data_IF_585606522336
#
_entry.id   IF_585606522336
#
_cell.length_a   1.000
_cell.length_b   1.000
_cell.length_c   1.000
_cell.angle_alpha   90.00
_cell.angle_beta   90.00
_cell.angle_gamma   90.00
#
_symmetry.space_group_name_H-M   'P 1'
#
loop_
_entity.id
_entity.type
_entity.pdbx_description
1 polymer ?
#
# COMPACT_ATOMS: atom_id res chain seq x y z
N UNK A 1 -2.11 -11.59 -10.85
CA UNK A 1 -1.16 -10.28 -11.13
C UNK A 1 -2.48 -9.10 -11.49
N UNK A 2 -1.91 -7.89 -10.92
CA UNK A 2 -2.61 -6.89 -11.25
C UNK A 2 -2.56 -5.92 -12.54
N UNK A 3 -3.31 -6.88 -13.31
CA UNK A 3 -3.39 -5.82 -14.66
C UNK A 3 -3.25 -4.66 -15.05
N UNK A 4 -4.68 -4.42 -14.45
CA UNK A 4 -4.65 -2.49 -14.42
C UNK A 4 -3.66 -1.59 -14.22
N UNK A 5 -3.28 -2.16 -13.30
CA UNK A 5 -1.79 -1.42 -12.85
C UNK A 5 -0.49 -0.94 -13.50
N UNK A 6 0.12 -2.34 -14.41
CA UNK A 6 0.44 -2.05 -15.29
C UNK A 6 0.43 -1.73 -16.60
N UNK A 7 -0.88 -1.40 -16.66
CA UNK A 7 -1.44 -1.13 -18.05
C UNK A 7 -1.99 0.33 -17.58
N UNK A 8 -1.97 0.84 -16.60
CA UNK A 8 -2.40 2.59 -15.85
C UNK A 8 -1.13 3.24 -16.01
N UNK A 9 0.16 2.59 -15.23
CA UNK A 9 2.04 3.07 -15.55
C UNK A 9 2.38 3.26 -17.17
N UNK A 10 1.92 2.25 -18.09
CA UNK A 10 2.18 2.30 -19.37
C UNK A 10 1.33 2.93 -19.62
N UNK A 11 0.17 3.06 -19.56
CA UNK A 11 -0.60 4.21 -20.47
C UNK A 11 0.14 5.53 -20.29
N UNK A 12 0.33 6.42 -18.92
CA UNK A 12 0.65 7.57 -18.23
C UNK A 12 1.77 7.93 -18.82
N UNK A 13 3.23 6.64 -18.84
CA UNK A 13 4.62 7.22 -19.66
C UNK A 13 4.08 7.29 -21.16
N UNK A 14 3.25 6.07 -21.76
CA UNK A 14 3.41 6.73 -23.00
C UNK A 14 2.66 7.66 -23.33
N UNK A 15 1.56 7.94 -22.89
CA UNK A 15 1.30 9.34 -23.01
C UNK A 15 2.23 10.65 -23.03
N UNK A 16 2.64 10.79 -22.38
CA UNK A 16 3.82 11.98 -21.70
C UNK A 16 4.75 11.56 -22.89
N UNK A 17 5.30 10.14 -23.19
CA UNK A 17 6.44 10.16 -24.54
C UNK A 17 5.93 10.15 -25.60
N UNK A 18 4.49 9.74 -26.13
CA UNK A 18 3.77 10.23 -27.34
C UNK A 18 3.45 11.81 -27.51
N UNK A 19 3.27 12.60 -26.54
CA UNK A 19 2.79 14.08 -26.67
C UNK A 19 4.45 14.38 -26.81
N UNK A 20 5.31 13.83 -26.37
CA UNK A 20 6.63 14.93 -26.64
C UNK A 20 7.30 14.67 -28.09
N UNK A 21 6.56 13.44 -28.27
CA UNK A 21 7.19 12.83 -30.10
C UNK A 21 6.48 13.45 -31.19
N UNK A 22 4.98 14.13 -30.68
CA UNK A 22 3.88 14.78 -31.49
C UNK A 22 4.62 16.56 -31.97
N UNK A 23 5.24 16.68 -30.76
CA UNK A 23 6.06 17.94 -30.55
C UNK A 23 7.17 18.13 -31.31
N UNK A 24 7.48 17.39 -31.93
CA UNK A 24 8.63 17.11 -32.68
C UNK A 24 10.24 16.97 -31.84
N UNK A 25 9.92 16.60 -29.67
CA UNK A 25 10.88 16.52 -29.42
C UNK A 25 11.91 15.43 -29.01
N UNK A 26 13.58 15.63 -29.39
CA UNK A 26 13.99 14.25 -28.97
C UNK A 26 13.71 13.48 -27.49
N UNK A 27 13.33 12.31 -27.54
CA UNK A 27 13.76 11.57 -26.21
C UNK A 27 14.42 11.84 -25.50
N UNK A 28 15.65 11.80 -26.07
CA UNK A 28 17.07 11.68 -25.44
C UNK A 28 17.32 13.28 -24.72
N UNK A 29 16.22 14.35 -24.54
CA UNK A 29 16.43 15.63 -24.28
C UNK A 29 15.56 15.51 -22.69
N UNK A 30 14.98 14.38 -22.75
CA UNK A 30 14.12 14.02 -21.31
C UNK A 30 14.89 13.03 -20.81
N UNK A 31 16.18 12.36 -21.20
CA UNK A 31 17.18 11.57 -20.33
C UNK A 31 18.26 12.36 -19.24
N UNK A 32 18.10 13.21 -18.49
CA UNK A 32 19.09 13.97 -18.32
C UNK A 32 19.21 13.22 -16.66
N UNK A 33 20.34 12.83 -16.24
CA UNK A 33 20.84 12.07 -15.11
C UNK A 33 21.46 12.99 -13.77
N UNK A 34 21.32 13.89 -13.89
CA UNK A 34 21.77 14.95 -13.62
C UNK A 34 20.41 15.23 -12.39
N UNK A 35 19.52 15.71 -13.26
CA UNK A 35 18.02 15.97 -13.04
C UNK A 35 17.54 14.82 -12.44
N UNK A 36 17.49 13.41 -12.53
CA UNK A 36 17.08 12.63 -12.24
C UNK A 36 17.91 12.27 -10.64
N UNK A 37 19.13 12.07 -10.33
CA UNK A 37 19.49 12.48 -9.00
C UNK A 37 19.07 13.52 -8.30
N UNK A 38 19.05 14.55 -8.29
CA UNK A 38 18.15 15.73 -7.66
C UNK A 38 16.83 15.47 -6.98
N UNK A 39 16.42 15.11 -8.09
CA UNK A 39 15.01 14.96 -7.79
C UNK A 39 14.31 13.16 -6.86
N UNK A 40 15.00 12.37 -7.59
CA UNK A 40 15.14 10.89 -7.31
C UNK A 40 15.63 10.54 -6.01
N UNK A 41 16.93 11.29 -5.72
CA UNK A 41 17.91 10.98 -5.06
C UNK A 41 17.62 12.25 -3.17
N UNK A 42 17.08 13.18 -4.18
CA UNK A 42 16.74 14.22 -2.94
C UNK A 42 15.46 13.57 -2.60
N UNK A 43 14.49 13.23 -3.58
CA UNK A 43 13.23 12.86 -2.68
C UNK A 43 13.24 11.42 -1.70
N UNK A 44 14.11 10.23 -1.92
CA UNK A 44 14.36 9.08 -1.15
C UNK A 44 15.49 9.51 0.12
N UNK A 45 16.07 10.73 0.23
CA UNK A 45 16.89 11.26 0.74
C UNK A 45 15.70 11.73 2.15
N UNK A 46 14.75 12.52 1.79
CA UNK A 46 14.06 13.10 2.92
C UNK A 46 12.60 12.34 3.22
N UNK A 47 12.30 11.64 2.46
CA UNK A 47 11.49 10.12 3.26
C UNK A 47 12.55 9.10 3.61
N UNK A 48 13.68 8.80 3.95
CA UNK A 48 14.28 8.41 5.12
C UNK A 48 14.67 8.93 5.81
N UNK A 49 14.93 10.41 5.64
CA UNK A 49 14.93 11.33 7.09
C UNK A 49 14.02 11.25 7.84
N UNK A 50 12.60 10.84 7.44
CA UNK A 50 11.55 11.42 8.40
C UNK A 50 10.75 9.97 8.69
N UNK A 51 11.44 8.76 8.08
CA UNK A 51 10.97 7.42 8.26
C UNK A 51 11.99 6.34 9.15
N UNK A 52 11.76 5.78 10.18
CA UNK A 52 12.21 4.60 10.92
C UNK A 52 13.00 3.35 9.95
N UNK A 53 14.07 3.18 9.75
CA UNK A 53 14.41 1.73 8.68
C UNK A 53 13.47 0.55 8.64
N UNK A 54 12.87 0.19 9.52
CA UNK A 54 11.74 -0.66 9.27
C UNK A 54 10.47 -0.12 8.38
N UNK A 55 10.06 0.68 9.09
CA UNK A 55 8.99 1.64 8.22
C UNK A 55 9.30 1.81 6.38
N UNK A 56 10.47 2.34 6.35
CA UNK A 56 11.21 2.61 5.11
C UNK A 56 11.55 0.32 4.46
N UNK A 57 11.96 -0.02 4.92
CA UNK A 57 11.87 -1.57 4.46
C UNK A 57 10.49 -2.09 4.26
N UNK A 58 9.71 -1.87 4.98
CA UNK A 58 8.70 -2.32 4.98
C UNK A 58 7.59 -1.66 3.62
N UNK A 59 7.51 -0.35 3.48
CA UNK A 59 6.93 0.09 2.65
C UNK A 59 7.57 -0.12 1.14
N UNK A 60 8.62 0.01 0.99
CA UNK A 60 9.36 -0.54 0.21
C UNK A 60 9.41 -1.73 -0.77
N UNK A 61 9.31 -3.31 0.16
CA UNK A 61 8.80 -4.66 0.43
C UNK A 61 7.38 -4.53 -0.35
N UNK A 62 6.39 -3.19 0.30
CA UNK A 62 4.79 -3.67 0.10
C UNK A 62 4.72 -3.38 -1.48
N UNK A 63 5.59 -2.55 -2.34
CA UNK A 63 5.53 -2.30 -3.78
C UNK A 63 5.39 -3.57 -4.44
N UNK A 64 5.63 -4.69 -3.99
CA UNK A 64 5.32 -5.89 -5.21
C UNK A 64 3.67 -6.02 -4.59
N UNK A 65 3.04 -5.45 -3.44
CA UNK A 65 1.35 -5.81 -3.94
C UNK A 65 0.91 -4.86 -4.80
N UNK A 66 1.32 -4.32 -5.15
CA UNK A 66 1.07 -3.01 -6.74
C UNK A 66 0.72 -4.37 -7.99
N UNK A 67 1.81 -5.15 -8.12
CA UNK A 67 1.66 -6.09 -8.70
C UNK A 67 1.19 -7.45 -8.95
N UNK A 68 1.22 -8.04 -7.32
CA UNK A 68 1.11 -9.04 -6.58
C UNK A 68 0.01 -8.22 -5.57
N UNK A 69 -1.20 -8.45 -5.73
CA UNK A 69 -1.82 -8.04 -4.33
C UNK A 69 -1.82 -9.48 -3.18
N UNK A 70 -2.13 -9.61 -1.58
CA UNK A 70 -2.77 -10.49 -1.38
C UNK A 70 -3.80 -10.82 -1.78
N UNK A 71 -3.77 -12.21 -1.37
CA UNK A 71 -5.15 -12.97 -1.76
C UNK A 71 -5.89 -12.80 -0.50
N UNK A 72 -7.30 -12.12 -0.99
CA UNK A 72 -7.71 -11.97 0.39
C UNK A 72 -9.23 -12.03 -0.29
N UNK A 73 -9.44 -13.97 0.08
CA UNK A 73 -10.69 -14.43 -0.08
C UNK A 73 -11.93 -14.34 0.77
N UNK A 74 -12.68 -13.53 1.11
CA UNK A 74 -13.46 -13.34 1.83
C UNK A 74 -14.60 -14.17 2.04
N UNK A 75 -15.06 -14.74 1.04
CA UNK A 75 -16.15 -15.97 0.72
C UNK A 75 -15.51 -17.44 1.61
N UNK A 76 -14.24 -17.48 0.98
CA UNK A 76 -13.30 -18.88 1.70
C UNK A 76 -13.15 -18.55 3.32
N UNK A 77 -12.72 -17.01 3.53
CA UNK A 77 -13.08 -16.98 5.38
C UNK A 77 -14.33 -17.25 5.82
N UNK A 78 -15.40 -16.84 5.26
CA UNK A 78 -16.93 -16.99 6.09
C UNK A 78 -17.11 -18.81 5.67
N UNK A 79 -16.75 -19.10 4.74
CA UNK A 79 -17.09 -20.34 4.74
C UNK A 79 -16.32 -21.21 6.00
N UNK A 80 -14.27 -20.94 6.12
CA UNK A 80 -13.85 -21.40 7.29
C UNK A 80 -14.94 -21.14 8.44
N UNK A 81 -15.21 -19.93 8.95
CA UNK A 81 -15.80 -19.38 10.39
C UNK A 81 -16.90 -19.84 10.14
N UNK A 82 -18.02 -20.80 9.43
CA UNK A 82 -18.89 -20.99 9.58
C UNK A 82 -19.16 -22.69 9.57
N UNK A 83 -18.01 -23.32 9.48
CA UNK A 83 -17.17 -24.60 9.68
C UNK A 83 -16.94 -25.25 10.78
N UNK A 84 -16.25 -23.95 11.41
CA UNK A 84 -15.76 -23.63 12.97
C UNK A 84 -16.99 -23.04 13.78
N UNK A 85 -18.23 -22.44 13.34
CA UNK A 85 -19.20 -22.59 14.38
C UNK A 85 -19.68 -23.73 14.21
N UNK A 86 -20.16 -24.33 12.98
CA UNK A 86 -20.70 -25.89 13.24
C UNK A 86 -19.98 -27.00 13.72
N UNK A 87 -18.61 -26.99 13.91
CA UNK A 87 -17.78 -27.79 15.04
C UNK A 87 -18.07 -27.56 16.34
N UNK A 88 -17.83 -26.64 16.82
CA UNK A 88 -18.06 -25.84 18.00
C UNK A 88 -19.21 -26.37 18.95
N UNK A 89 -20.78 -25.67 17.98
CA UNK A 89 -21.88 -26.38 18.24
C UNK A 89 -22.16 -28.11 18.68
N UNK A 90 -21.08 -28.43 17.69
CA UNK A 90 -21.16 -30.62 18.02
C UNK A 90 -20.50 -30.45 18.79
N UNK A 91 -19.17 -30.26 19.34
CA UNK A 91 -18.30 -30.86 20.01
C UNK A 91 -17.55 -30.15 20.70
N UNK A 92 -18.23 -28.86 21.54
CA UNK A 92 -17.60 -27.76 22.05
C UNK A 92 -16.75 -27.25 21.25
N UNK A 93 -15.94 -26.03 22.15
CA UNK A 93 -15.15 -25.00 21.83
C UNK A 93 -13.58 -25.76 21.23
N UNK A 94 -13.21 -26.84 22.37
CA UNK A 94 -11.97 -27.87 22.35
C UNK A 94 -12.11 -28.38 20.84
N UNK A 95 -13.08 -28.66 20.10
CA UNK A 95 -13.29 -29.06 18.88
C UNK A 95 -12.58 -28.13 17.98
N UNK A 96 -12.39 -27.13 18.03
CA UNK A 96 -11.44 -26.24 17.77
C UNK A 96 -9.97 -26.17 17.41
N UNK A 97 -9.75 -27.21 18.49
CA UNK A 97 -8.07 -27.18 18.61
C UNK A 97 -7.46 -27.78 17.55
N UNK A 98 -7.88 -28.92 16.82
CA UNK A 98 -7.30 -29.80 15.46
C UNK A 98 -7.24 -28.43 14.25
N UNK A 99 -7.93 -27.32 13.81
CA UNK A 99 -8.16 -26.21 13.26
C UNK A 99 -7.28 -25.25 13.51
N UNK A 100 -6.49 -24.59 14.30
CA UNK A 100 -5.42 -23.93 14.90
C UNK A 100 -4.11 -24.40 14.58
N UNK A 101 -3.86 -25.69 14.20
CA UNK A 101 -2.78 -26.24 13.40
C UNK A 101 -2.75 -25.91 12.15
N UNK A 102 -3.88 -25.93 11.81
CA UNK A 102 -3.80 -25.96 9.86
C UNK A 102 -3.92 -24.33 9.86
N UNK A 103 -4.40 -23.35 10.56
CA UNK A 103 -4.05 -21.95 10.16
C UNK A 103 -2.72 -21.32 9.91
N UNK A 104 -2.24 -21.13 8.72
CA UNK A 104 -0.84 -20.09 8.58
C UNK A 104 -1.06 -18.34 8.88
N UNK A 105 -1.80 -18.07 9.25
CA UNK A 105 -2.27 -16.96 9.74
C UNK A 105 -1.92 -16.82 11.26
N UNK A 106 -0.81 -16.02 11.86
CA UNK A 106 -1.05 -15.79 13.10
C UNK A 106 -1.87 -15.32 14.10
N UNK A 107 -2.16 -14.77 13.44
CA UNK A 107 -3.65 -13.70 13.63
C UNK A 107 -4.54 -14.33 13.84
N UNK A 108 -5.17 -14.97 12.91
CA UNK A 108 -6.10 -16.31 12.81
C UNK A 108 -5.79 -17.39 14.24
N UNK A 109 -5.08 -17.91 14.36
CA UNK A 109 -4.42 -19.26 15.12
C UNK A 109 -4.71 -18.22 16.23
N UNK A 110 -4.00 -17.26 16.87
CA UNK A 110 -4.37 -16.68 17.75
C UNK A 110 -5.66 -16.61 18.41
N UNK A 111 -6.25 -15.79 17.31
CA UNK A 111 -8.12 -15.44 17.63
C UNK A 111 -8.62 -16.48 17.89
N UNK A 112 -8.16 -17.96 17.10
CA UNK A 112 -8.66 -19.35 17.44
C UNK A 112 -8.22 -19.76 19.10
N UNK A 113 -7.36 -19.81 19.08
CA UNK A 113 -6.47 -19.95 20.50
C UNK A 113 -7.08 -19.69 21.42
N UNK A 114 -7.42 -18.74 21.65
CA UNK A 114 -8.27 -17.80 22.89
C UNK A 114 -9.76 -17.98 22.82
N UNK A 115 -10.24 -18.35 21.54
CA UNK A 115 -11.81 -18.64 21.90
C UNK A 115 -11.65 -20.13 22.51
N UNK A 116 -10.72 -21.06 21.92
CA UNK A 116 -10.31 -22.51 22.70
C UNK A 116 -10.26 -22.42 24.31
N UNK A 117 -9.32 -21.36 24.22
CA UNK A 117 -8.94 -21.08 26.22
C UNK A 117 -10.37 -20.98 26.38
N UNK A 118 -11.61 -20.71 26.01
CA UNK A 118 -12.32 -19.99 26.50
C UNK A 118 -12.65 -18.73 27.20
N UNK A 119 -11.62 -17.73 26.61
CA UNK A 119 -12.14 -16.24 26.36
C UNK A 119 -13.08 -15.78 26.32
N UNK A 120 -13.74 -15.02 27.46
CA UNK A 120 -15.23 -14.09 27.66
C UNK A 120 -15.01 -13.25 25.98
N UNK A 121 -15.72 -13.33 25.13
CA UNK A 121 -16.52 -12.37 23.77
C UNK A 121 -15.89 -11.38 23.97
N UNK A 122 -15.98 -10.18 25.01
CA UNK A 122 -15.70 -9.23 25.27
C UNK A 122 -14.07 -8.95 25.26
N UNK A 123 -13.50 -10.12 25.81
CA UNK A 123 -12.13 -9.92 25.86
C UNK A 123 -11.24 -10.34 24.47
N UNK A 124 -11.83 -11.46 24.24
CA UNK A 124 -11.54 -12.00 22.32
C UNK A 124 -11.44 -10.84 21.53
N UNK A 125 -12.98 -10.13 21.47
CA UNK A 125 -12.90 -8.65 20.73
C UNK A 125 -11.71 -7.77 21.12
N UNK A 126 -11.89 -7.32 22.11
CA UNK A 126 -10.86 -6.22 22.94
C UNK A 126 -9.44 -6.48 22.47
N UNK A 127 -9.11 -7.68 22.40
CA UNK A 127 -7.26 -8.22 22.44
C UNK A 127 -7.48 -7.94 21.13
N UNK A 128 -7.88 -8.44 20.28
CA UNK A 128 -8.32 -8.75 19.05
C UNK A 128 -8.41 -7.16 17.47
N UNK A 129 -8.90 -6.19 18.57
CA UNK A 129 -9.21 -5.36 18.14
C UNK A 129 -7.72 -4.16 18.12
N UNK A 130 -7.12 -4.42 19.17
CA UNK A 130 -6.20 -4.04 19.62
C UNK A 130 -5.11 -3.75 18.49
N UNK A 131 -4.73 -5.70 17.98
CA UNK A 131 -3.87 -6.41 17.17
C UNK A 131 -4.31 -5.98 15.66
N UNK A 132 -5.55 -5.33 15.36
CA UNK A 132 -6.17 -5.18 13.96
C UNK A 132 -5.70 -3.24 14.28
N UNK A 133 -5.94 -2.80 15.11
CA UNK A 133 -5.33 -1.30 14.88
C UNK A 133 -4.05 -1.18 14.65
N UNK A 134 -3.15 -2.08 15.59
CA UNK A 134 -1.53 -2.37 15.61
C UNK A 134 -1.07 -2.59 14.31
N UNK A 135 -1.58 -3.69 13.54
CA UNK A 135 -1.00 -3.64 12.09
C UNK A 135 -1.52 -2.68 10.83
N UNK A 136 -2.77 -2.51 10.99
CA UNK A 136 -3.23 -1.23 10.31
C UNK A 136 -2.68 -0.06 10.79
N UNK A 137 -1.98 0.49 11.87
CA UNK A 137 -1.07 1.35 12.40
C UNK A 137 0.23 1.11 11.52
N UNK A 138 0.75 -0.32 12.06
CA UNK A 138 2.30 -0.23 10.94
C UNK A 138 2.22 -0.44 9.42
N UNK A 139 1.10 -0.72 9.00
CA UNK A 139 0.99 -0.90 7.55
C UNK A 139 0.83 0.52 7.08
N UNK A 140 0.05 1.47 7.21
CA UNK A 140 -0.28 2.49 6.81
C UNK A 140 0.59 3.52 7.39
N UNK A 141 1.32 3.20 8.14
CA UNK A 141 2.77 3.87 8.05
C UNK A 141 4.04 3.47 7.02
N UNK A 142 4.05 2.59 6.64
CA UNK A 142 5.12 1.81 5.84
C UNK A 142 4.46 2.22 4.42
N UNK A 143 2.83 2.61 4.37
CA UNK A 143 2.45 2.84 2.94
C UNK A 143 2.27 4.73 2.34
N UNK A 144 2.98 5.37 4.41
CA UNK A 144 3.17 6.89 3.95
C UNK A 144 4.55 7.42 3.67
N UNK A 145 5.33 6.55 3.63
CA UNK A 145 6.45 6.71 2.99
C UNK A 145 6.82 7.11 1.33
N UNK A 146 5.64 6.23 0.65
CA UNK A 146 5.17 6.64 -0.69
C UNK A 146 4.30 7.83 -1.11
N UNK A 147 3.65 7.99 0.05
CA UNK A 147 2.57 9.68 0.17
C UNK A 147 3.69 10.53 0.36
N UNK A 148 4.72 10.58 0.90
CA UNK A 148 5.15 11.34 1.23
C UNK A 148 6.54 11.61 0.11
N UNK A 149 7.27 10.71 -0.55
CA UNK A 149 7.49 10.76 -1.73
C UNK A 149 6.56 11.30 -3.07
N UNK A 150 5.42 11.02 -3.11
CA UNK A 150 4.95 12.21 -3.95
C UNK A 150 4.75 13.99 -3.44
N UNK A 151 4.96 13.92 -2.13
CA UNK A 151 5.18 15.45 -1.40
C UNK A 151 6.17 16.45 -1.95
N UNK A 152 7.55 15.42 -1.40
CA UNK A 152 8.89 15.90 -1.49
C UNK A 152 8.95 15.78 -3.59
N UNK A 153 8.56 14.95 -4.23
CA UNK A 153 9.10 15.21 -5.42
C UNK A 153 9.05 16.21 -6.41
N UNK A 154 7.75 17.23 -6.38
CA UNK A 154 7.62 18.39 -6.97
C UNK A 154 8.48 19.65 -6.45
N UNK A 155 8.72 19.67 -5.24
CA UNK A 155 9.35 20.03 -4.26
C UNK A 155 11.11 20.34 -4.72
N UNK A 156 11.42 18.57 -4.86
CA UNK A 156 12.93 18.38 -5.34
C UNK A 156 13.10 19.26 -7.06
N UNK A 157 11.94 18.58 -7.37
CA UNK A 157 11.88 19.48 -9.07
C UNK A 157 12.18 20.86 -9.07
N UNK A 158 11.19 21.70 -7.81
CA UNK A 158 11.85 23.07 -8.26
C UNK A 158 13.31 23.24 -7.63
N UNK A 159 13.74 22.10 -6.34
CA UNK A 159 15.16 22.72 -6.22
C UNK A 159 16.56 22.77 -7.43
N UNK A 160 15.83 21.03 -8.65
CA UNK A 160 16.66 20.67 -9.54
C UNK A 160 16.28 22.33 -10.63
N UNK A 161 15.21 23.03 -10.72
CA UNK A 161 14.77 24.34 -11.54
C UNK A 161 15.76 25.45 -11.05
N UNK A 162 15.82 25.71 -9.91
CA UNK A 162 16.78 26.41 -9.14
C UNK A 162 18.07 26.64 -9.25
N UNK A 163 18.77 24.98 -9.23
CA UNK A 163 20.20 24.62 -9.54
C UNK A 163 20.43 24.59 -11.06
N UNK A 164 19.42 24.35 -12.37
CA UNK A 164 19.54 24.30 -13.49
C UNK A 164 19.67 26.04 -14.23
N UNK A 165 19.13 26.84 -13.15
CA UNK A 165 18.93 28.47 -13.58
C UNK A 165 20.78 29.25 -12.98
N UNK A 166 21.16 28.53 -11.72
CA UNK A 166 22.56 29.15 -11.30
C UNK A 166 23.23 28.68 -12.59
N UNK A 167 23.40 27.45 -12.75
CA UNK A 167 24.11 27.04 -13.50
C UNK A 167 24.18 27.89 -15.02
N UNK A 168 22.90 28.04 -15.59
CA UNK A 168 23.10 29.31 -16.37
C UNK A 168 23.26 30.60 -16.16
N UNK A 169 22.94 31.03 -15.62
CA UNK A 169 23.78 32.47 -14.67
C UNK A 169 25.31 32.52 -14.67
N UNK A 170 25.63 31.48 -14.08
CA UNK A 170 27.29 30.99 -14.32
C UNK A 170 28.12 31.03 -15.34
N UNK A 171 26.87 31.02 -16.58
CA UNK A 171 27.76 30.67 -18.01
C UNK A 171 26.91 31.68 -19.08
N UNK A 172 26.65 33.23 -18.49
CA UNK A 172 25.55 33.70 -19.31
C UNK A 172 26.71 34.47 -20.53
N UNK A 173 27.88 34.50 -19.93
CA UNK A 173 29.04 35.08 -21.14
C UNK A 173 29.23 33.86 -22.33
N UNK A 174 28.80 32.74 -21.81
CA UNK A 174 28.97 31.67 -23.28
C UNK A 174 27.55 30.68 -23.75
N UNK A 175 26.26 31.19 -24.48
CA UNK A 175 25.34 30.79 -25.29
C UNK A 175 25.46 29.23 -25.54
N UNK A 176 26.32 28.91 -25.88
CA UNK A 176 26.90 27.23 -26.37
C UNK A 176 26.48 26.20 -24.79
N UNK A 177 26.44 27.03 -23.87
CA UNK A 177 26.11 26.16 -22.35
C UNK A 177 25.19 26.34 -22.04
N UNK A 178 24.31 27.70 -22.14
CA UNK A 178 23.15 28.13 -21.35
C UNK A 178 21.78 26.74 -21.93
N UNK A 179 21.46 26.30 -22.83
CA UNK A 179 21.07 25.19 -23.42
C UNK A 179 20.85 23.63 -22.40
N UNK A 180 22.03 23.34 -21.93
CA UNK A 180 22.49 22.30 -21.10
C UNK A 180 21.42 22.80 -18.86
N UNK A 181 22.20 24.05 -19.25
CA UNK A 181 21.52 24.20 -17.93
C UNK A 181 20.10 24.68 -17.88
N UNK A 182 19.32 25.55 -18.52
CA UNK A 182 17.82 25.35 -18.85
C UNK A 182 17.70 23.57 -18.90
N UNK A 183 17.97 23.24 -19.96
CA UNK A 183 17.44 21.54 -20.12
C UNK A 183 17.16 21.03 -18.64
N UNK A 184 18.49 21.06 -17.46
CA UNK A 184 18.01 20.35 -16.47
C UNK A 184 16.92 20.99 -15.68
N UNK A 185 17.07 22.20 -15.85
CA UNK A 185 15.84 22.85 -15.34
C UNK A 185 14.42 22.75 -15.30
N UNK A 186 14.53 21.96 -16.61
CA UNK A 186 12.27 21.85 -17.12
C UNK A 186 12.68 20.43 -16.79
N UNK A 187 13.65 19.23 -17.43
CA UNK A 187 13.46 18.01 -17.10
C UNK A 187 13.57 17.46 -15.39
N UNK A 188 14.43 18.08 -14.84
CA UNK A 188 13.86 18.07 -13.07
C UNK A 188 12.37 18.60 -12.61
N UNK A 189 11.74 19.28 -13.03
CA UNK A 189 9.87 19.82 -12.66
C UNK A 189 9.39 18.93 -13.57
N UNK A 190 9.52 18.53 -14.63
CA UNK A 190 8.84 16.81 -15.44
C UNK A 190 9.03 16.14 -14.92
N UNK A 191 9.90 15.48 -14.32
CA UNK A 191 10.51 14.49 -13.17
C UNK A 191 9.96 14.80 -11.79
N UNK A 192 10.16 15.87 -11.01
CA UNK A 192 9.46 16.05 -10.00
C UNK A 192 8.08 15.65 -9.96
N UNK A 193 7.40 16.52 -10.94
CA UNK A 193 5.71 16.50 -10.65
C UNK A 193 5.21 15.13 -11.74
N UNK A 194 5.70 14.65 -12.73
CA UNK A 194 5.39 13.38 -13.19
C UNK A 194 5.75 12.28 -12.17
N UNK A 195 7.04 11.94 -11.47
CA UNK A 195 7.05 10.90 -10.60
C UNK A 195 5.81 10.91 -9.51
N UNK A 196 5.55 12.14 -8.93
CA UNK A 196 4.48 12.36 -7.85
C UNK A 196 3.36 11.84 -8.27
N UNK A 197 2.98 12.50 -9.23
CA UNK A 197 1.56 12.01 -9.72
C UNK A 197 1.28 10.57 -10.43
N UNK A 198 2.34 10.37 -11.17
CA UNK A 198 2.06 9.24 -12.02
C UNK A 198 2.36 7.41 -11.29
N UNK A 199 3.56 7.55 -10.31
CA UNK A 199 3.99 6.93 -9.27
C UNK A 199 3.98 6.77 -8.05
N UNK A 200 4.43 7.71 -6.86
CA UNK A 200 4.09 7.80 -5.82
C UNK A 200 2.83 7.71 -5.65
N UNK A 201 1.88 9.10 -5.22
CA UNK A 201 0.90 9.05 -4.84
C UNK A 201 -0.03 7.85 -5.50
N UNK A 202 -0.04 7.54 -6.81
CA UNK A 202 -1.18 6.53 -7.07
C UNK A 202 -1.03 5.07 -6.26
N UNK A 203 0.87 4.78 -5.83
CA UNK A 203 1.08 3.68 -5.15
C UNK A 203 0.59 3.89 -3.92
N UNK A 204 0.96 4.96 -3.21
CA UNK A 204 0.58 5.34 -2.55
C UNK A 204 -1.23 5.23 -1.83
N UNK A 205 -1.91 5.30 -2.52
CA UNK A 205 -3.52 5.19 -2.96
C UNK A 205 -3.67 3.55 -2.64
N UNK A 206 -3.12 3.12 -3.30
CA UNK A 206 -3.15 1.66 -4.11
C UNK A 206 -3.10 1.05 -2.62
N UNK A 207 -2.02 1.23 -2.20
CA UNK A 207 -1.34 0.37 -0.94
C UNK A 207 -2.40 0.63 0.26
N UNK A 208 -2.99 2.03 0.34
CA UNK A 208 -3.83 2.13 1.56
C UNK A 208 -5.19 1.31 1.27
N UNK A 209 -5.69 1.31 0.12
CA UNK A 209 -6.45 0.34 -0.23
C UNK A 209 -6.57 -0.58 -0.12
N UNK A 210 -5.44 -1.60 -0.72
CA UNK A 210 -5.17 -3.17 -0.14
C UNK A 210 -5.05 -3.12 1.73
N UNK A 211 -4.45 -2.43 2.41
CA UNK A 211 -4.56 -1.95 3.46
C UNK A 211 -5.80 -2.13 4.20
N UNK A 212 -6.57 -1.58 3.59
CA UNK A 212 -8.15 -1.68 4.14
C UNK A 212 -8.89 -2.67 4.24
N UNK A 213 -8.46 -3.45 2.74
CA UNK A 213 -9.43 -4.78 2.52
C UNK A 213 -8.69 -5.83 3.56
N UNK A 214 -7.32 -5.94 3.80
CA UNK A 214 -6.78 -6.70 4.59
C UNK A 214 -7.10 -6.29 6.30
N UNK A 215 -7.63 -5.55 6.96
CA UNK A 215 -8.08 -4.90 7.94
C UNK A 215 -10.05 -5.65 8.25
N UNK A 216 -10.46 -5.26 6.91
CA UNK A 216 -11.86 -5.52 6.62
C UNK A 216 -12.00 -7.52 6.91
N UNK A 217 -10.86 -8.03 5.90
CA UNK A 217 -11.00 -9.48 6.11
C UNK A 217 -10.64 -10.18 7.77
N UNK A 218 -9.57 -9.04 8.46
CA UNK A 218 -9.42 -9.16 9.91
C UNK A 218 -10.65 -9.29 11.15
N UNK A 219 -11.25 -7.86 10.79
CA UNK A 219 -12.71 -7.49 11.52
C UNK A 219 -13.53 -8.72 11.03
N UNK A 220 -13.66 -9.10 9.87
CA UNK A 220 -14.70 -10.06 9.20
C UNK A 220 -14.37 -11.49 10.24
N UNK A 221 -12.96 -11.86 10.62
CA UNK A 221 -12.16 -13.04 11.58
C UNK A 221 -12.98 -12.84 13.13
N UNK A 222 -12.39 -11.43 13.36
CA UNK A 222 -13.35 -11.07 14.73
C UNK A 222 -14.69 -11.14 14.69
N UNK A 223 -15.66 -10.61 14.06
CA UNK A 223 -16.52 -11.24 14.51
C UNK A 223 -17.65 -12.34 13.99
N UNK A 224 -16.98 -13.32 13.47
CA UNK A 224 -16.91 -14.82 13.38
C UNK A 224 -16.93 -15.44 14.24
N UNK A 225 -15.57 -15.14 14.78
CA UNK A 225 -15.20 -15.92 16.29
C UNK A 225 -15.92 -15.25 17.57
N UNK A 226 -16.24 -14.17 17.45
CA UNK A 226 -16.91 -13.71 18.61
C UNK A 226 -18.53 -14.20 18.52
N UNK A 227 -19.02 -14.29 17.25
CA UNK A 227 -20.24 -15.06 17.27
C UNK A 227 -20.60 -16.34 17.66
N UNK A 228 -19.51 -17.18 17.39
CA UNK A 228 -19.04 -18.38 17.79
C UNK A 228 -19.10 -18.23 19.34
N UNK A 229 -18.73 -18.03 20.37
CA UNK A 229 -18.36 -17.44 21.08
C UNK A 229 -19.48 -17.03 21.94
N UNK A 230 -20.42 -16.93 21.14
CA UNK A 230 -21.44 -16.20 21.81
C UNK A 230 -22.55 -17.79 21.85
N UNK A 231 -22.19 -18.66 20.89
CA UNK A 231 -23.04 -19.42 20.61
C UNK A 231 -24.26 -19.72 19.56
N UNK A 232 -23.96 -18.25 18.45
CA UNK A 232 -25.08 -18.29 17.69
C UNK A 232 -25.12 -18.92 16.61
N UNK A 233 -26.01 -19.01 16.21
CA UNK A 233 -26.74 -20.30 15.14
C UNK A 233 -25.60 -20.06 13.86
N UNK A 234 -25.00 -20.82 13.20
CA UNK A 234 -24.50 -20.80 12.29
C UNK A 234 -25.15 -19.93 10.80
N UNK A 235 -26.05 -20.31 10.96
CA UNK A 235 -27.04 -19.27 9.66
C UNK A 235 -26.90 -17.56 9.77
N UNK A 236 -27.03 -17.57 11.08
CA UNK A 236 -27.05 -16.21 11.94
C UNK A 236 -25.85 -15.84 10.98
N UNK A 237 -25.02 -16.40 11.95
CA UNK A 237 -23.14 -15.77 11.43
C UNK A 237 -23.17 -15.71 10.05
N UNK A 238 -23.46 -16.35 9.00
CA UNK A 238 -23.11 -16.45 7.84
C UNK A 238 -23.78 -14.89 7.28
N UNK A 239 -25.47 -15.50 7.67
CA UNK A 239 -26.08 -13.92 7.08
C UNK A 239 -25.65 -12.48 7.41
N UNK A 240 -24.74 -12.34 8.60
CA UNK A 240 -24.26 -11.40 9.30
C UNK A 240 -22.30 -11.02 8.60
N UNK A 241 -22.00 -12.26 8.27
CA UNK A 241 -20.78 -11.82 7.53
C UNK A 241 -21.01 -11.55 6.14
N UNK A 242 -21.77 -12.19 5.28
CA UNK A 242 -22.39 -11.89 4.27
C UNK A 242 -22.73 -10.11 3.37
N UNK A 243 -23.82 -9.55 5.20
CA UNK A 243 -23.62 -8.47 4.69
C UNK A 243 -22.51 -7.55 5.00
N UNK A 244 -21.02 -8.20 5.62
CA UNK A 244 -19.86 -6.96 5.78
C UNK A 244 -19.39 -7.35 4.11
N UNK A 245 -19.36 -8.23 3.30
CA UNK A 245 -19.20 -8.31 1.92
C UNK A 245 -19.88 -7.75 1.24
N UNK A 246 -21.24 -7.24 1.45
CA UNK A 246 -21.59 -6.13 0.92
C UNK A 246 -21.46 -5.10 0.77
N UNK A 247 -21.02 -4.53 2.26
CA UNK A 247 -20.09 -2.90 2.02
C UNK A 247 -18.47 -2.95 1.26
N UNK A 248 -17.76 -3.90 0.61
CA UNK A 248 -16.65 -3.77 0.21
C UNK A 248 -16.73 -4.70 -1.28
N UNK A 249 -17.95 -5.42 -1.82
CA UNK A 249 -17.53 -4.92 -3.48
C UNK A 249 -18.11 -3.95 -3.80
#
# INVERSE_FOLDING_TARGET
>A
MDKISIVAILMGLTAIIAGQALEGGNIGSLMQLTAFMIVIGGTISAVMLQSTPKQFAAGVRMLKWIFQPPVLDHDKMIREIINWSQTARKGGLLALEGYINLQKDPFIKKALQMLVDGAEPDTLRSVMDVEISMFEHARKQAARIWESAGGYAPTMGILGAVLGLIHVMENLSDPSKLGAGIAVAFVATVYGVGSANLLFLPIANKLKHLIASEVALKELVVEGLVSIANGENPRIIESRLKGFLAMHE
#
